data_IF_023092609357
#
_entry.id   IF_023092609357
#
_cell.length_a   1.000
_cell.length_b   1.000
_cell.length_c   1.000
_cell.angle_alpha   90.00
_cell.angle_beta   90.00
_cell.angle_gamma   90.00
#
_symmetry.space_group_name_H-M   'P 1'
#
loop_
_entity.id
_entity.type
_entity.pdbx_description
1 polymer ?
#
# COMPACT_ATOMS: atom_id res chain seq x y z
N UNK A 1 40.21 -61.46 10.20
CA UNK A 1 39.63 -60.70 11.50
C UNK A 1 39.83 -59.26 11.45
N UNK A 2 38.80 -58.36 11.46
CA UNK A 2 38.63 -57.03 12.14
C UNK A 2 39.86 -55.75 10.86
N UNK A 3 39.03 -54.98 10.55
CA UNK A 3 38.27 -53.68 10.56
C UNK A 3 37.27 -53.04 9.78
N UNK A 4 36.04 -53.38 10.02
CA UNK A 4 34.92 -52.26 9.27
C UNK A 4 34.89 -51.17 9.65
N UNK A 5 35.34 -49.82 9.24
CA UNK A 5 34.66 -48.73 9.44
C UNK A 5 35.49 -47.50 8.58
N UNK A 6 35.20 -47.46 7.80
CA UNK A 6 34.86 -45.57 7.30
C UNK A 6 34.06 -45.92 5.87
N UNK A 7 32.85 -45.78 6.15
CA UNK A 7 31.73 -45.65 5.05
C UNK A 7 30.73 -44.97 6.04
N UNK A 8 30.55 -43.55 6.50
CA UNK A 8 29.80 -42.46 6.67
C UNK A 8 29.87 -41.44 6.98
N UNK A 9 30.68 -40.75 5.82
CA UNK A 9 30.78 -38.86 5.98
C UNK A 9 29.70 -38.27 4.77
N UNK A 10 28.80 -38.35 4.91
CA UNK A 10 27.73 -38.33 4.02
C UNK A 10 26.27 -37.38 5.37
N UNK A 11 26.73 -36.63 5.94
CA UNK A 11 26.22 -36.16 7.24
C UNK A 11 25.43 -34.60 6.24
N UNK A 12 24.95 -34.35 4.76
CA UNK A 12 23.92 -33.75 4.70
C UNK A 12 23.38 -31.99 6.09
N UNK A 13 24.13 -31.15 4.98
CA UNK A 13 23.92 -30.10 5.60
C UNK A 13 23.40 -29.33 4.47
N UNK A 14 21.99 -29.71 3.38
CA UNK A 14 21.21 -29.09 2.88
C UNK A 14 20.34 -28.40 4.10
N UNK A 15 20.99 -27.36 4.38
CA UNK A 15 20.25 -25.88 4.94
C UNK A 15 19.80 -25.67 3.89
N UNK A 16 18.86 -25.71 3.22
CA UNK A 16 17.88 -25.10 2.75
C UNK A 16 17.56 -23.54 3.68
N UNK A 17 18.60 -22.54 3.89
CA UNK A 17 18.45 -21.43 4.73
C UNK A 17 17.09 -20.43 3.65
N UNK A 18 16.13 -20.58 4.46
CA UNK A 18 14.81 -19.62 3.96
C UNK A 18 15.14 -18.10 4.00
N UNK A 19 16.26 -17.99 3.48
CA UNK A 19 16.20 -16.65 3.68
C UNK A 19 15.62 -15.94 2.29
N UNK A 20 14.33 -15.16 2.61
CA UNK A 20 13.61 -14.74 1.75
C UNK A 20 12.25 -15.13 1.26
N UNK A 21 11.75 -16.20 2.66
CA UNK A 21 10.16 -16.48 2.65
C UNK A 21 9.41 -15.56 2.86
N UNK A 22 8.74 -14.44 1.43
CA UNK A 22 7.75 -14.00 1.29
C UNK A 22 6.46 -14.67 2.01
N UNK A 23 5.79 -14.27 2.86
CA UNK A 23 4.69 -14.24 3.49
C UNK A 23 3.26 -14.90 2.46
N UNK A 24 3.00 -15.82 2.47
CA UNK A 24 2.05 -16.35 1.14
C UNK A 24 1.22 -15.33 0.87
N UNK A 25 0.10 -15.07 1.71
CA UNK A 25 -0.84 -13.80 1.08
C UNK A 25 -0.35 -13.12 0.42
N UNK A 26 0.86 -12.18 0.91
CA UNK A 26 2.18 -11.29 0.37
C UNK A 26 2.27 -11.74 -1.08
N UNK A 27 2.34 -12.61 -1.00
CA UNK A 27 3.17 -12.97 -2.65
C UNK A 27 2.12 -13.13 -3.74
N UNK A 28 0.62 -13.50 -2.85
CA UNK A 28 -0.51 -14.06 -3.81
C UNK A 28 -1.32 -12.86 -4.12
N UNK A 29 -1.18 -11.56 -3.39
CA UNK A 29 -1.52 -10.54 -3.69
C UNK A 29 -0.88 -9.46 -4.57
N UNK A 30 0.65 -9.59 -4.28
CA UNK A 30 1.96 -9.21 -5.39
C UNK A 30 1.81 -10.18 -6.55
N UNK A 31 1.55 -10.83 -6.50
CA UNK A 31 1.53 -11.60 -8.11
C UNK A 31 0.45 -11.56 -9.04
N UNK A 32 -1.00 -11.24 -8.53
CA UNK A 32 -2.10 -11.00 -8.70
C UNK A 32 -2.43 -9.71 -9.43
N UNK A 33 -3.08 -10.05 -10.86
CA UNK A 33 -3.23 -8.75 -12.07
C UNK A 33 -4.12 -7.16 -11.37
N UNK A 34 -3.80 -6.34 -11.54
CA UNK A 34 -4.20 -4.79 -11.45
C UNK A 34 -4.80 -4.21 -12.56
N UNK A 35 -6.08 -4.98 -13.13
CA UNK A 35 -7.08 -4.59 -14.17
C UNK A 35 -8.09 -3.73 -13.58
N UNK A 36 -8.14 -2.73 -13.78
CA UNK A 36 -9.41 -1.86 -14.34
C UNK A 36 -10.67 -1.89 -14.98
N UNK A 37 -11.80 -2.31 -14.74
CA UNK A 37 -12.71 -2.21 -15.60
C UNK A 37 -13.56 -1.48 -16.40
N UNK A 38 -13.20 -0.01 -16.11
CA UNK A 38 -13.84 0.75 -17.12
C UNK A 38 -12.52 2.13 -17.13
N UNK A 39 -12.41 2.81 -18.50
CA UNK A 39 -11.84 4.17 -18.20
C UNK A 39 -11.90 5.29 -17.11
N UNK A 40 -13.05 5.24 -16.76
CA UNK A 40 -12.77 6.14 -15.13
C UNK A 40 -12.38 5.28 -14.42
N UNK A 41 -12.32 4.10 -13.85
CA UNK A 41 -11.97 3.45 -12.91
C UNK A 41 -10.11 3.87 -13.19
N UNK A 42 -10.09 3.28 -14.61
CA UNK A 42 -8.28 3.21 -15.09
C UNK A 42 -7.71 4.57 -14.61
N UNK A 43 -8.49 5.49 -14.86
CA UNK A 43 -7.91 7.05 -14.74
C UNK A 43 -7.87 7.51 -12.90
N UNK A 44 -9.23 6.64 -12.20
CA UNK A 44 -9.02 6.78 -11.02
C UNK A 44 -7.40 5.97 -10.57
N UNK A 45 -7.66 4.87 -10.79
CA UNK A 45 -6.17 3.91 -10.53
C UNK A 45 -4.95 4.31 -10.65
N UNK A 46 -4.82 4.92 -11.86
CA UNK A 46 -3.65 5.53 -12.36
C UNK A 46 -3.18 7.00 -11.66
N UNK A 47 -4.45 7.48 -10.89
CA UNK A 47 -3.63 8.90 -9.91
C UNK A 47 -3.31 8.00 -8.78
N UNK A 48 -3.84 7.08 -8.39
CA UNK A 48 -3.68 6.59 -6.97
C UNK A 48 -2.07 5.90 -7.03
N UNK A 49 -1.97 5.21 -8.29
CA UNK A 49 -0.74 4.71 -8.64
C UNK A 49 0.68 5.97 -8.22
N UNK A 50 0.14 6.91 -8.86
CA UNK A 50 1.26 8.15 -8.71
C UNK A 50 1.19 8.39 -7.21
N UNK A 51 -0.09 8.97 -6.41
CA UNK A 51 0.11 9.05 -5.22
C UNK A 51 1.12 8.33 -4.86
N UNK A 52 0.39 6.89 -4.86
CA UNK A 52 1.63 6.28 -3.66
C UNK A 52 2.82 5.84 -3.96
N UNK A 53 3.22 6.27 -4.91
CA UNK A 53 4.85 6.03 -5.45
C UNK A 53 5.67 7.90 -5.05
N UNK A 54 4.48 8.85 -5.39
CA UNK A 54 4.85 9.58 -4.47
C UNK A 54 5.25 9.67 -2.66
N UNK A 55 4.09 8.83 -2.19
CA UNK A 55 4.16 8.89 -0.99
C UNK A 55 5.07 7.51 0.17
N UNK A 56 5.45 6.51 -1.08
CA UNK A 56 6.53 5.74 -0.55
C UNK A 56 7.70 5.93 -1.03
N UNK A 57 7.86 6.38 -2.50
CA UNK A 57 9.35 6.66 -2.58
C UNK A 57 10.43 7.35 -1.81
N UNK A 58 11.50 7.03 -1.42
CA UNK A 58 12.97 7.83 -0.84
C UNK A 58 13.48 8.62 -2.28
N UNK A 59 12.69 8.45 -3.85
CA UNK A 59 13.27 9.08 -4.62
C UNK A 59 12.34 9.49 -5.55
N UNK A 60 12.70 11.19 -6.02
CA UNK A 60 11.84 12.04 -6.71
C UNK A 60 11.82 11.24 -7.84
N UNK A 61 10.28 11.50 -8.54
CA UNK A 61 9.67 11.07 -9.68
C UNK A 61 10.63 11.84 -11.18
N UNK A 62 11.24 10.85 -11.72
CA UNK A 62 11.86 10.92 -13.08
C UNK A 62 10.88 11.33 -14.29
N UNK A 63 9.97 10.61 -14.48
CA UNK A 63 8.80 10.55 -15.56
C UNK A 63 7.32 10.18 -15.04
N UNK A 64 6.44 10.99 -15.47
CA UNK A 64 5.17 11.05 -15.16
C UNK A 64 4.82 11.46 -16.88
N UNK A 65 3.84 10.21 -17.34
CA UNK A 65 3.04 10.41 -18.38
C UNK A 65 1.60 9.69 -17.74
N UNK A 66 0.99 9.52 -19.23
CA UNK A 66 -0.62 8.61 -19.01
C UNK A 66 -0.31 7.01 -19.03
N UNK A 67 1.18 6.50 -19.29
CA UNK A 67 1.51 5.11 -19.62
C UNK A 67 2.10 5.05 -18.43
N UNK A 68 3.02 6.10 -18.03
CA UNK A 68 4.35 5.57 -17.23
C UNK A 68 4.59 6.27 -15.87
N UNK A 69 4.74 5.70 -14.92
CA UNK A 69 5.21 6.59 -13.71
C UNK A 69 6.59 5.85 -13.51
N UNK A 70 7.91 6.37 -13.28
CA UNK A 70 9.34 6.15 -12.39
C UNK A 70 9.95 7.00 -11.82
N UNK A 71 10.84 6.34 -10.78
CA UNK A 71 11.06 7.57 -9.74
C UNK A 71 12.64 7.63 -10.45
N UNK A 72 13.48 8.00 -9.94
CA UNK A 72 14.68 7.94 -9.72
C UNK A 72 15.60 7.06 -9.18
N UNK A 73 16.76 6.66 -9.66
CA UNK A 73 17.46 5.99 -8.71
C UNK A 73 17.21 4.23 -9.23
N UNK A 74 17.77 3.23 -8.52
CA UNK A 74 18.45 2.91 -7.32
C UNK A 74 19.85 3.82 -7.72
N UNK A 75 20.64 4.53 -7.06
CA UNK A 75 22.21 4.90 -6.90
C UNK A 75 22.60 4.29 -5.21
N UNK A 76 24.26 4.35 -5.63
CA UNK A 76 24.71 4.35 -4.17
C UNK A 76 24.83 2.72 -3.24
N UNK A 77 24.32 1.73 -3.51
CA UNK A 77 24.47 0.56 -3.22
C UNK A 77 23.27 0.62 -1.72
N UNK A 78 22.02 1.08 -2.01
CA UNK A 78 20.88 1.34 -1.04
C UNK A 78 20.27 0.55 -1.50
N UNK A 79 19.31 0.29 -0.28
CA UNK A 79 18.33 -0.79 -0.30
C UNK A 79 16.88 0.16 -0.27
N UNK A 80 16.65 1.50 -0.80
CA UNK A 80 15.32 2.00 -0.50
C UNK A 80 15.33 1.41 -2.71
N UNK A 81 14.07 1.08 -2.01
CA UNK A 81 13.15 0.95 -3.84
C UNK A 81 12.86 1.81 -4.72
N UNK A 82 13.19 2.15 -5.72
CA UNK A 82 12.92 3.12 -6.86
C UNK A 82 11.85 2.26 -7.53
N UNK A 83 10.81 2.55 -8.62
CA UNK A 83 9.47 2.29 -8.38
C UNK A 83 9.69 2.65 -10.09
N UNK A 84 9.09 1.72 -10.96
CA UNK A 84 8.72 1.80 -12.26
C UNK A 84 6.75 1.40 -12.35
N UNK A 85 6.14 2.45 -13.06
CA UNK A 85 4.55 1.71 -12.87
C UNK A 85 4.34 2.17 -14.13
N UNK A 86 3.55 0.83 -15.20
CA UNK A 86 3.12 1.10 -16.26
C UNK A 86 1.59 1.33 -16.37
N UNK A 87 0.69 1.58 -17.04
CA UNK A 87 -0.62 1.37 -17.45
C UNK A 87 -0.58 0.86 -18.96
N UNK A 88 -1.06 -0.61 -19.17
CA UNK A 88 -1.13 -0.90 -20.35
C UNK A 88 -2.58 -1.05 -20.87
N UNK A 89 -3.13 -0.16 -22.05
CA UNK A 89 -4.56 -0.26 -22.48
C UNK A 89 -5.16 -1.39 -22.79
N UNK A 90 -6.12 -2.24 -22.25
CA UNK A 90 -6.78 -3.31 -23.04
C UNK A 90 -7.89 -3.05 -24.68
N UNK A 91 -7.93 -3.82 -25.44
CA UNK A 91 -9.24 -3.75 -26.64
C UNK A 91 -9.82 -3.34 -26.02
N UNK A 92 -10.74 -4.17 -25.07
CA UNK A 92 -11.87 -3.63 -24.40
C UNK A 92 -12.33 -2.56 -23.29
N UNK A 93 -11.18 -1.66 -23.73
CA UNK A 93 -11.43 -0.71 -22.56
C UNK A 93 -11.22 -0.51 -20.95
N UNK A 94 -10.98 -1.35 -20.58
CA UNK A 94 -10.09 -1.99 -19.73
C UNK A 94 -8.55 -1.76 -19.70
N UNK A 95 -7.50 -1.46 -18.55
CA UNK A 95 -6.28 -1.66 -18.75
C UNK A 95 -5.35 -2.17 -17.74
N UNK A 96 -4.58 -2.83 -17.69
CA UNK A 96 -3.63 -3.39 -16.98
C UNK A 96 -2.61 -2.53 -16.41
N UNK A 97 -2.53 -2.21 -14.71
CA UNK A 97 -1.19 -1.67 -14.10
C UNK A 97 -0.37 -2.04 -13.42
N UNK A 98 0.57 -2.27 -14.53
CA UNK A 98 2.24 -2.99 -14.31
C UNK A 98 3.18 -2.74 -12.71
N UNK A 99 3.76 -3.32 -11.72
CA UNK A 99 4.18 -2.60 -10.92
C UNK A 99 5.46 -3.56 -10.87
N UNK A 100 6.57 -2.33 -10.94
CA UNK A 100 7.98 -2.84 -10.81
C UNK A 100 8.95 -2.30 -9.41
N UNK A 101 9.77 -2.81 -8.80
CA UNK A 101 10.39 -2.06 -7.97
C UNK A 101 11.94 -2.86 -7.64
N UNK A 102 12.84 -2.31 -7.54
CA UNK A 102 14.02 -2.61 -7.74
C UNK A 102 15.22 -1.37 -6.53
N UNK A 103 15.99 -2.59 -5.72
CA UNK A 103 17.38 -1.42 -5.48
C UNK A 103 18.39 -1.77 -5.90
N UNK A 104 19.73 -0.79 -5.13
CA UNK A 104 21.33 -1.05 -5.49
C UNK A 104 21.73 -1.12 -4.76
N UNK A 105 21.42 -2.50 -3.79
CA UNK A 105 22.12 -3.13 -2.80
C UNK A 105 22.01 -4.78 -2.72
N UNK A 106 23.04 -5.07 -2.61
CA UNK A 106 23.59 -6.71 -2.20
C UNK A 106 23.26 -7.45 -1.25
N UNK A 107 22.85 -6.71 -0.48
CA UNK A 107 21.93 -6.99 0.93
C UNK A 107 20.45 -7.24 0.46
N UNK A 108 19.69 -6.86 -0.16
CA UNK A 108 18.50 -7.25 -0.55
C UNK A 108 17.76 -5.63 -0.35
N UNK A 109 16.45 -5.65 -0.48
CA UNK A 109 16.12 -4.37 -0.64
C UNK A 109 14.93 -4.14 0.73
N UNK A 110 14.83 -3.08 1.08
CA UNK A 110 13.73 -2.85 2.49
C UNK A 110 12.88 -1.77 2.03
N UNK A 111 11.66 -1.77 1.86
CA UNK A 111 11.00 -3.12 2.18
C UNK A 111 11.41 -4.17 0.96
N UNK A 112 11.04 -5.39 1.06
CA UNK A 112 11.38 -5.89 -0.34
C UNK A 112 10.39 -5.65 -1.48
N UNK A 113 10.64 -6.05 -2.94
CA UNK A 113 9.82 -6.18 -3.74
C UNK A 113 8.16 -6.34 -4.05
N UNK A 114 8.23 -7.42 -3.03
CA UNK A 114 6.77 -8.35 -2.89
C UNK A 114 5.88 -7.34 -1.76
N UNK A 115 6.47 -7.59 -0.83
CA UNK A 115 5.45 -6.44 -0.02
C UNK A 115 5.35 -5.24 -0.39
N UNK A 116 6.23 -4.33 -1.13
CA UNK A 116 5.81 -2.95 -1.88
C UNK A 116 4.51 -3.23 -3.04
N UNK A 117 4.56 -4.66 -3.34
CA UNK A 117 4.27 -4.75 -4.61
C UNK A 117 2.62 -5.15 -3.84
N UNK A 118 2.29 -5.56 -3.39
CA UNK A 118 1.38 -6.06 -2.07
C UNK A 118 0.67 -4.52 -1.87
N UNK A 119 1.18 -3.80 -0.98
CA UNK A 119 0.69 -2.37 -1.02
C UNK A 119 0.23 -1.81 -1.45
N UNK A 120 1.12 -1.38 -2.80
CA UNK A 120 0.50 -0.99 -4.37
C UNK A 120 -0.79 -1.38 -4.42
N UNK A 121 -0.76 -2.60 -4.66
CA UNK A 121 -2.26 -3.17 -5.57
C UNK A 121 -3.22 -2.94 -4.24
N UNK A 122 -2.93 -2.82 -2.91
CA UNK A 122 -3.91 -2.64 -2.12
C UNK A 122 -4.70 -1.20 -1.98
N UNK A 123 -3.55 -0.43 -1.78
CA UNK A 123 -3.85 1.06 -2.23
C UNK A 123 -4.45 1.62 -3.27
N UNK A 124 -3.64 0.81 -4.15
CA UNK A 124 -4.43 1.61 -5.97
C UNK A 124 -6.05 0.98 -6.16
N UNK A 125 -6.19 -0.20 -5.56
CA UNK A 125 -7.71 -0.69 -4.97
C UNK A 125 -8.73 0.28 -4.13
N UNK A 126 -8.28 0.22 -2.88
CA UNK A 126 -8.87 0.73 -1.95
C UNK A 126 -8.82 2.23 -1.49
N UNK A 127 -7.79 3.22 -2.06
CA UNK A 127 -7.75 4.76 -2.14
C UNK A 127 -7.20 4.49 -0.38
N UNK A 128 -6.64 5.82 0.04
CA UNK A 128 -6.30 6.29 1.11
C UNK A 128 -6.85 5.46 2.42
N UNK A 129 -8.50 5.50 1.88
CA UNK A 129 -9.23 4.98 3.20
C UNK A 129 -8.56 3.23 3.81
N UNK A 130 -7.62 2.48 2.87
CA UNK A 130 -7.56 1.36 3.30
C UNK A 130 -5.93 1.13 3.18
N UNK A 131 -5.60 2.35 3.31
CA UNK A 131 -4.22 2.69 3.49
C UNK A 131 -3.58 2.64 4.67
N UNK A 132 -4.18 2.12 5.86
CA UNK A 132 -3.79 1.61 7.25
C UNK A 132 -2.87 1.01 7.75
N UNK A 133 -1.54 1.11 7.96
CA UNK A 133 -0.53 0.33 7.95
C UNK A 133 -0.82 -0.90 9.24
N UNK A 134 -0.63 -2.17 9.17
CA UNK A 134 -1.22 -3.27 10.00
C UNK A 134 -1.19 -2.69 11.34
N UNK A 135 -2.18 -2.82 12.25
CA UNK A 135 -2.33 -2.24 13.77
C UNK A 135 -3.61 -1.84 13.77
N UNK A 136 -4.30 -0.85 13.00
CA UNK A 136 -4.95 -0.53 13.64
C UNK A 136 -6.76 -1.49 13.09
N UNK A 137 -7.63 -1.98 13.90
CA UNK A 137 -8.70 -2.48 13.93
C UNK A 137 -9.70 -1.35 13.61
N UNK A 138 -10.65 -1.21 12.99
CA UNK A 138 -11.44 -0.11 12.73
C UNK A 138 -12.09 0.01 14.49
N UNK A 139 -12.10 0.38 15.17
CA UNK A 139 -12.66 0.86 16.41
C UNK A 139 -14.30 0.88 15.64
N UNK A 140 -15.11 0.34 16.45
CA UNK A 140 -16.47 0.21 16.11
C UNK A 140 -16.82 1.49 16.69
N UNK A 141 -17.30 2.06 16.28
CA UNK A 141 -18.82 3.24 16.43
C UNK A 141 -19.33 2.73 17.71
N UNK A 142 -18.97 3.02 18.25
CA UNK A 142 -20.23 3.05 19.74
C UNK A 142 -21.37 4.12 19.00
N UNK A 143 -22.49 2.69 19.05
CA UNK A 143 -24.50 3.20 18.66
C UNK A 143 -24.32 4.36 19.41
N UNK A 144 -25.34 4.73 18.72
CA UNK A 144 -26.18 6.16 19.33
C UNK A 144 -26.46 5.48 20.78
N UNK A 145 -25.93 6.39 21.85
CA UNK A 145 -27.15 6.88 22.95
C UNK A 145 -27.91 7.67 23.29
N UNK A 146 -29.38 7.96 22.85
CA UNK A 146 -30.42 8.54 23.12
C UNK A 146 -30.28 9.32 24.41
N UNK A 147 -29.40 10.18 24.59
CA UNK A 147 -30.01 10.38 26.57
C UNK A 147 -31.28 11.46 26.18
N UNK A 148 -32.52 10.77 26.34
CA UNK A 148 -33.77 11.09 27.19
C UNK A 148 -33.12 12.58 28.18
N UNK A 149 -33.21 13.07 28.17
CA UNK A 149 -33.09 14.16 29.93
C UNK A 149 -34.54 14.54 30.15
N UNK A 150 -34.92 14.28 30.81
CA UNK A 150 -36.62 15.05 30.48
C UNK A 150 -36.44 15.88 31.96
N UNK A 151 -36.74 16.87 32.19
CA UNK A 151 -37.38 17.72 32.78
C UNK A 151 -36.47 19.13 33.84
N UNK A 152 -37.28 19.91 34.53
CA UNK A 152 -38.08 20.88 34.14
C UNK A 152 -37.66 22.49 34.04
N UNK A 153 -38.30 23.34 33.61
CA UNK A 153 -38.82 24.75 34.22
C UNK A 153 -37.47 25.60 35.08
N UNK A 154 -37.22 26.74 34.41
CA UNK A 154 -38.09 27.62 33.62
C UNK A 154 -37.23 29.11 33.32
N UNK A 155 -37.16 30.14 32.82
CA UNK A 155 -36.96 31.48 33.37
C UNK A 155 -37.26 31.91 31.74
N UNK A 156 -38.16 32.84 31.19
CA UNK A 156 -38.45 33.75 30.08
C UNK A 156 -37.97 35.15 29.97
N UNK A 157 -37.33 35.52 29.31
CA UNK A 157 -36.91 37.27 29.03
C UNK A 157 -37.13 37.53 27.30
N UNK A 158 -38.06 38.21 26.90
CA UNK A 158 -37.80 38.66 25.91
C UNK A 158 -38.26 40.56 26.08
N UNK A 159 -38.02 40.93 24.75
CA UNK A 159 -37.26 41.57 24.00
C UNK A 159 -36.61 43.17 23.88
N UNK A 160 -36.53 43.62 22.71
CA UNK A 160 -36.56 45.01 22.17
C UNK A 160 -35.11 45.89 22.40
N UNK A 161 -34.70 45.81 21.28
CA UNK A 161 -34.74 47.51 20.13
C UNK A 161 -35.13 48.14 20.24
N UNK A 162 -33.64 49.02 19.68
CA UNK A 162 -33.13 50.18 19.41
C UNK A 162 -34.05 51.34 18.86
N UNK A 163 -33.43 52.38 19.18
CA UNK A 163 -34.70 53.61 18.53
C UNK A 163 -34.11 54.66 17.76
N UNK A 164 -35.02 55.25 17.00
CA UNK A 164 -34.64 56.33 16.12
C UNK A 164 -34.48 57.08 16.95
N UNK A 165 -33.68 58.40 16.02
CA UNK A 165 -33.44 60.01 16.51
C UNK A 165 -32.25 60.24 16.86
N UNK A 166 -31.48 61.60 16.08
CA UNK A 166 -31.97 62.60 15.38
C UNK A 166 -31.54 63.17 14.08
#
# INVERSE_FOLDING_TARGET
>A
MKKALLAALCALAAGCSTSGQVDPDTLQIATAPLTCANRTECDMWWKRAQTWVTQESSYGLQSVSDTLIQTAGPDGGKRALAYQITKTDNKDGTATIGFAAHCDSAMGCKPNPWEAGASFKRFVRGGAANASPAGQQPASAPAATTQLETGPAQSTHAPTGEPVTQ
#
